data_IF_031949277914
#
_entry.id   IF_031949277914
#
_cell.length_a   1.000
_cell.length_b   1.000
_cell.length_c   1.000
_cell.angle_alpha   90.00
_cell.angle_beta   90.00
_cell.angle_gamma   90.00
#
_symmetry.space_group_name_H-M   'P 1'
#
loop_
_entity.id
_entity.type
_entity.pdbx_description
1 polymer ?
#
# COMPACT_ATOMS: atom_id res chain seq x y z
N UNK A 1 4.96 14.72 -10.23
CA UNK A 1 5.20 13.23 -10.95
C UNK A 1 4.24 12.20 -10.52
N UNK A 2 3.62 11.60 -11.31
CA UNK A 2 2.80 10.34 -11.01
C UNK A 2 3.22 9.09 -9.81
N UNK A 3 2.43 9.34 -9.17
CA UNK A 3 2.49 7.69 -8.29
C UNK A 3 2.40 6.78 -8.73
N UNK A 4 3.43 5.97 -7.97
CA UNK A 4 3.89 4.44 -9.09
C UNK A 4 2.84 3.50 -8.80
N UNK A 5 2.08 2.61 -9.59
CA UNK A 5 1.05 1.63 -9.30
C UNK A 5 1.10 0.45 -8.89
N UNK A 6 0.64 -0.30 -7.83
CA UNK A 6 0.96 -1.34 -6.92
C UNK A 6 0.26 -2.56 -6.93
N UNK A 7 0.11 -3.73 -7.53
CA UNK A 7 -1.40 -4.16 -7.93
C UNK A 7 -0.86 -5.67 -6.97
N UNK A 8 -2.31 -6.17 -5.68
CA UNK A 8 -1.81 -6.89 -5.47
C UNK A 8 -3.49 -7.55 -5.50
N UNK A 9 -3.54 -8.86 -4.66
CA UNK A 9 -4.89 -9.61 -4.77
C UNK A 9 -5.41 -9.87 -3.76
N UNK A 10 -6.09 -9.22 -3.19
CA UNK A 10 -6.74 -9.63 -1.53
C UNK A 10 -7.28 -10.58 -0.87
N UNK A 11 -7.62 -11.68 -2.15
CA UNK A 11 -8.36 -12.91 -2.03
C UNK A 11 -6.96 -13.71 -1.61
N UNK A 12 -5.99 -13.68 -1.89
CA UNK A 12 -4.81 -14.36 -2.04
C UNK A 12 -3.69 -13.71 -1.16
N UNK A 13 -2.35 -14.76 -1.22
CA UNK A 13 -1.02 -14.33 -0.25
C UNK A 13 -0.86 -12.85 -0.26
N UNK A 14 -0.86 -12.63 -1.63
CA UNK A 14 -0.48 -10.65 -2.39
C UNK A 14 -0.91 -10.07 -1.29
N UNK A 15 -2.32 -10.24 -0.21
CA UNK A 15 -3.52 -9.73 0.55
C UNK A 15 -2.82 -9.13 1.16
N UNK A 16 -1.80 -9.92 2.30
CA UNK A 16 -1.55 -9.63 3.22
C UNK A 16 -0.77 -8.32 3.61
N UNK A 17 -1.33 -7.47 4.62
CA UNK A 17 -0.60 -6.28 4.66
C UNK A 17 0.89 -5.95 4.51
N UNK A 18 1.61 -6.98 5.47
CA UNK A 18 2.73 -7.34 5.26
C UNK A 18 3.91 -7.21 3.37
N UNK A 19 2.93 -8.53 3.22
CA UNK A 19 3.72 -8.54 1.74
C UNK A 19 3.35 -7.33 0.81
N UNK A 20 2.11 -6.81 1.16
CA UNK A 20 1.71 -5.82 0.30
C UNK A 20 2.39 -3.91 0.38
N UNK A 21 3.04 -4.27 1.88
CA UNK A 21 3.67 -3.24 2.54
C UNK A 21 5.31 -3.40 2.14
N UNK A 22 5.96 -4.50 1.31
CA UNK A 22 7.00 -4.86 0.76
C UNK A 22 7.34 -4.56 -0.77
N UNK A 23 5.89 -4.57 -1.04
CA UNK A 23 6.29 -4.12 -3.04
C UNK A 23 6.23 -2.71 -2.29
N UNK A 24 5.53 -2.41 -2.07
CA UNK A 24 5.48 -0.30 -1.61
C UNK A 24 6.68 -0.20 -0.95
N UNK A 25 7.48 -0.76 -0.40
CA UNK A 25 9.04 -0.28 -0.29
C UNK A 25 9.87 -0.69 -1.24
N UNK A 26 9.64 -1.58 -1.82
CA UNK A 26 10.36 -1.64 -3.25
C UNK A 26 10.31 -0.69 -4.18
N UNK A 27 9.12 -0.23 -4.08
CA UNK A 27 9.05 0.80 -5.05
C UNK A 27 9.52 2.50 -4.71
N UNK A 28 9.25 2.41 -3.26
CA UNK A 28 9.55 4.13 -3.21
C UNK A 28 11.05 3.64 -2.43
N UNK A 29 11.57 2.44 -2.49
CA UNK A 29 13.28 2.45 -2.24
C UNK A 29 13.78 2.85 -4.14
N UNK A 30 13.28 2.34 -4.87
CA UNK A 30 13.91 3.17 -6.33
C UNK A 30 13.43 4.13 -6.30
N UNK A 31 12.56 5.07 -5.91
CA UNK A 31 12.80 6.42 -5.94
C UNK A 31 13.01 7.16 -5.01
N UNK A 32 14.17 6.78 -3.96
CA UNK A 32 14.70 6.78 -3.11
C UNK A 32 14.06 7.83 -1.82
N UNK A 33 12.79 7.08 -1.85
CA UNK A 33 11.84 7.82 -0.65
C UNK A 33 11.86 6.95 0.45
N UNK A 34 13.28 7.05 0.82
CA UNK A 34 13.71 6.31 2.25
C UNK A 34 12.74 6.37 3.32
N UNK A 35 12.71 8.06 4.04
CA UNK A 35 12.23 8.36 4.52
C UNK A 35 10.20 8.24 4.76
N UNK A 36 9.71 8.64 3.39
CA UNK A 36 8.62 8.29 3.52
C UNK A 36 8.16 7.09 3.71
N UNK A 37 9.20 6.06 3.41
CA UNK A 37 9.01 4.44 3.56
C UNK A 37 8.55 4.39 5.63
N UNK A 38 9.67 4.73 5.84
CA UNK A 38 9.93 4.85 7.16
C UNK A 38 8.30 4.95 8.10
N UNK A 39 7.64 5.99 7.95
CA UNK A 39 6.88 6.65 8.02
C UNK A 39 5.71 6.06 8.14
N UNK A 40 5.52 5.42 6.72
CA UNK A 40 4.66 4.70 5.85
C UNK A 40 4.36 3.56 7.34
N UNK A 41 6.01 2.88 7.08
CA UNK A 41 5.69 1.34 7.59
C UNK A 41 4.82 1.60 9.34
N UNK A 42 5.55 2.63 9.58
CA UNK A 42 4.98 3.29 11.43
C UNK A 42 3.58 3.10 11.25
N UNK A 43 3.27 3.83 10.31
CA UNK A 43 1.68 4.41 10.25
C UNK A 43 0.94 2.86 10.06
N UNK A 44 1.26 1.79 9.14
CA UNK A 44 0.63 0.41 8.56
C UNK A 44 0.60 -0.14 9.58
N UNK A 45 1.90 -0.28 10.64
CA UNK A 45 1.71 -1.15 12.04
C UNK A 45 0.96 -0.95 13.09
N UNK A 46 0.29 0.39 13.08
CA UNK A 46 -0.52 1.21 14.25
C UNK A 46 -1.60 0.94 13.24
N UNK A 47 -2.38 0.69 12.21
CA UNK A 47 -3.60 0.83 11.31
C UNK A 47 -4.54 -0.25 12.36
N UNK A 48 -5.71 0.13 12.76
CA UNK A 48 -6.80 -0.45 13.69
C UNK A 48 -6.98 -1.65 12.82
N UNK A 49 -7.01 -1.59 11.23
CA UNK A 49 -7.72 -2.89 10.60
C UNK A 49 -6.45 -2.63 9.52
N UNK A 50 -7.03 -3.74 8.26
CA UNK A 50 -7.01 -3.94 7.01
C UNK A 50 -7.00 -2.72 6.21
N UNK A 51 -8.42 -2.27 6.34
CA UNK A 51 -9.15 -1.45 5.09
C UNK A 51 -8.18 0.13 5.26
N UNK A 52 -7.84 0.16 6.38
CA UNK A 52 -6.84 1.26 6.92
C UNK A 52 -5.87 1.17 6.20
N UNK A 53 -4.97 0.43 7.17
CA UNK A 53 -3.86 -0.03 6.22
C UNK A 53 -3.53 0.47 4.73
N UNK A 54 -4.54 -0.38 4.04
CA UNK A 54 -4.36 -0.08 2.33
C UNK A 54 -5.14 1.27 2.24
N UNK A 55 -5.19 1.86 2.94
CA UNK A 55 -5.66 3.28 2.93
C UNK A 55 -4.40 4.17 2.59
N UNK A 56 -3.80 3.53 4.38
CA UNK A 56 -2.47 4.61 4.48
C UNK A 56 -1.21 4.61 3.32
N UNK A 57 -0.93 2.99 2.47
CA UNK A 57 -0.29 3.03 1.57
C UNK A 57 -0.39 3.83 0.35
N UNK A 58 -1.68 3.64 0.00
CA UNK A 58 -2.57 4.25 -1.34
C UNK A 58 -2.21 5.69 -0.68
N UNK A 59 -1.83 6.17 0.13
CA UNK A 59 -1.93 8.03 0.19
C UNK A 59 -0.35 8.24 -0.41
N UNK A 60 0.50 6.90 -0.64
CA UNK A 60 2.22 7.19 -0.85
C UNK A 60 2.14 6.58 -2.74
N UNK A 61 1.37 5.43 -2.84
CA UNK A 61 1.51 4.68 -4.09
C UNK A 61 -0.09 5.00 -4.75
N UNK A 62 -0.40 4.25 -6.07
CA UNK A 62 -1.52 3.94 -6.28
C UNK A 62 -1.87 2.29 -6.33
N UNK A 63 -2.95 1.71 -5.39
CA UNK A 63 -2.55 0.68 -4.97
C UNK A 63 -4.02 0.13 -5.94
N UNK A 64 -3.86 -1.08 -6.64
CA UNK A 64 -4.89 -1.55 -7.29
C UNK A 64 -5.02 -2.99 -7.04
N UNK A 65 -6.58 -3.66 -6.27
CA UNK A 65 -6.70 -4.76 -5.91
C UNK A 65 -7.53 -5.42 -6.90
N UNK A 66 -6.55 -6.06 -7.72
CA UNK A 66 -6.69 -7.03 -9.15
C UNK A 66 -7.92 -8.24 -8.69
N UNK A 67 -8.60 -8.51 -7.47
CA UNK A 67 -9.37 -9.19 -7.28
C UNK A 67 -10.80 -8.22 -6.73
N UNK A 68 -10.20 -7.19 -7.02
CA UNK A 68 -11.72 -6.25 -7.15
C UNK A 68 -12.72 -5.62 -5.46
N UNK A 69 -12.20 -6.62 -4.72
CA UNK A 69 -12.85 -6.46 -3.26
C UNK A 69 -12.68 -5.17 -2.65
N UNK A 70 -11.99 -3.95 -2.97
CA UNK A 70 -11.41 -3.02 -2.47
C UNK A 70 -10.99 -2.03 -3.53
N UNK A 71 -11.83 -1.03 -4.27
CA UNK A 71 -11.32 0.17 -4.47
C UNK A 71 -11.15 1.24 -4.24
N UNK A 72 -9.87 1.77 -3.72
CA UNK A 72 -9.34 2.75 -2.77
C UNK A 72 -9.35 3.81 -3.49
N UNK A 73 -9.74 4.02 -5.20
CA UNK A 73 -9.46 5.24 -5.90
C UNK A 73 -10.96 5.99 -4.99
N UNK A 74 -11.63 5.30 -5.00
CA UNK A 74 -13.34 5.64 -4.30
C UNK A 74 -13.39 6.08 -2.65
N UNK A 75 -12.34 6.01 -1.81
CA UNK A 75 -12.68 5.39 -0.70
C UNK A 75 -11.93 6.59 -0.05
N UNK A 76 -12.43 7.72 -0.33
CA UNK A 76 -11.61 8.99 -0.02
C UNK A 76 -12.96 9.86 0.68
#
# INVERSE_FOLDING_TARGET
>A
MKKPEVHFHSRHESGNTLYILGMVRDVLRKQRRYTDFNNLRDAVLNAGSYEEALQLMNGYVILIDDDGLYDLRKGV
#
